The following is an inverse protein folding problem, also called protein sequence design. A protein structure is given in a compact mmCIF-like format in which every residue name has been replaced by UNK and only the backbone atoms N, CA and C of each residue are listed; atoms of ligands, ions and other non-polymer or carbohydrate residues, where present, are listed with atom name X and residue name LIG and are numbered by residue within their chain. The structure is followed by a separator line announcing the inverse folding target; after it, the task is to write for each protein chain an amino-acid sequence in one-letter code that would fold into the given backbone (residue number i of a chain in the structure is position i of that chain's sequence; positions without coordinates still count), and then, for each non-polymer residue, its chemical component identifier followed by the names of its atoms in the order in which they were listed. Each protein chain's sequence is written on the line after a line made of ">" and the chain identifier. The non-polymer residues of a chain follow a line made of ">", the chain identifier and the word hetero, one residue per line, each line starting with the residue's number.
data_IF_980550879108
#
_entry.id   IF_980550879108
#
_cell.length_a   1.000
_cell.length_b   1.000
_cell.length_c   1.000
_cell.angle_alpha   90.00
_cell.angle_beta   90.00
_cell.angle_gamma   90.00
#
_symmetry.space_group_name_H-M   'P 1'
#
loop_
_entity.id
_entity.type
_entity.pdbx_description
1 polymer ?
#
# COMPACT_ATOMS: atom_id res chain seq x y z
N UNK A 1 0.33 -28.77 -7.91
CA UNK A 1 -0.72 -28.19 -8.95
C UNK A 1 -2.14 -27.95 -7.54
N UNK A 2 -2.94 -28.75 -7.02
CA UNK A 2 -4.23 -28.42 -6.75
C UNK A 2 -4.00 -27.09 -5.50
N UNK A 3 -3.04 -27.14 -4.87
CA UNK A 3 -2.50 -25.99 -3.56
C UNK A 3 -3.04 -24.50 -4.41
N UNK A 4 -2.38 -24.42 -5.54
CA UNK A 4 -2.16 -23.43 -6.36
C UNK A 4 -3.70 -22.95 -6.98
N UNK A 5 -4.08 -23.99 -7.66
CA UNK A 5 -5.20 -23.93 -8.05
C UNK A 5 -6.33 -23.44 -7.09
N UNK A 6 -6.40 -24.24 -5.85
CA UNK A 6 -7.39 -23.68 -4.80
C UNK A 6 -6.96 -22.25 -4.33
N UNK A 7 -6.07 -21.92 -3.84
CA UNK A 7 -5.53 -20.13 -3.38
C UNK A 7 -5.99 -19.06 -5.07
N UNK A 8 -5.90 -19.58 -5.75
CA UNK A 8 -6.13 -18.69 -6.92
C UNK A 8 -7.81 -18.73 -7.08
N UNK A 9 -8.67 -20.01 -7.27
CA UNK A 9 -9.82 -19.51 -6.82
C UNK A 9 -10.56 -18.90 -6.21
N UNK A 10 -10.06 -19.32 -4.68
CA UNK A 10 -10.13 -18.24 -3.81
C UNK A 10 -10.29 -16.05 -3.68
N UNK A 11 -8.79 -16.39 -4.57
CA UNK A 11 -8.40 -15.07 -4.98
C UNK A 11 -9.49 -14.11 -5.64
N UNK A 12 -10.08 -15.20 -6.62
CA UNK A 12 -11.31 -14.70 -7.95
C UNK A 12 -12.64 -14.98 -7.18
N UNK A 13 -12.77 -15.78 -6.69
CA UNK A 13 -13.78 -15.67 -5.46
C UNK A 13 -14.15 -14.50 -4.77
N UNK A 14 -13.30 -13.81 -3.72
CA UNK A 14 -13.06 -12.48 -3.26
C UNK A 14 -12.76 -11.89 -4.43
N UNK A 15 -12.37 -11.09 -5.03
CA UNK A 15 -12.38 -10.73 -6.48
C UNK A 15 -14.20 -10.18 -6.92
N UNK A 16 -14.95 -11.66 -7.25
CA UNK A 16 -15.99 -11.68 -7.68
C UNK A 16 -17.05 -11.05 -6.56
N UNK A 17 -16.52 -11.53 -5.36
CA UNK A 17 -17.79 -11.03 -3.94
C UNK A 17 -17.35 -9.10 -4.07
N UNK A 18 -16.13 -8.94 -3.92
CA UNK A 18 -16.48 -7.45 -3.99
C UNK A 18 -16.91 -6.49 -5.19
N UNK A 19 -16.43 -6.68 -6.24
CA UNK A 19 -16.93 -6.45 -7.84
C UNK A 19 -18.33 -6.73 -7.62
N UNK A 20 -19.43 -7.70 -6.98
CA UNK A 20 -20.35 -7.96 -6.96
C UNK A 20 -21.21 -6.74 -6.04
N UNK A 21 -20.53 -7.23 -4.88
CA UNK A 21 -20.99 -5.58 -4.07
C UNK A 21 -20.72 -4.12 -4.30
N UNK A 22 -19.71 -4.08 -4.99
CA UNK A 22 -19.50 -2.28 -6.09
C UNK A 22 -20.84 -2.06 -6.46
N UNK A 23 -20.70 -3.10 -7.86
CA UNK A 23 -21.64 -3.13 -8.94
C UNK A 23 -23.13 -2.83 -8.48
N UNK A 24 -23.32 -3.65 -7.15
CA UNK A 24 -24.90 -4.16 -6.96
C UNK A 24 -25.50 -2.55 -6.70
N UNK A 25 -27.03 -2.13 -7.09
CA UNK A 25 -28.20 -1.19 -7.30
C UNK A 25 -27.50 0.16 -7.87
N UNK A 26 -26.48 -0.97 -8.49
CA UNK A 26 -26.23 0.82 -9.42
C UNK A 26 -26.47 1.45 -10.63
N UNK A 27 -26.78 2.73 -11.34
CA UNK A 27 -27.39 2.95 -12.32
C UNK A 27 -26.18 3.15 -13.50
N UNK A 28 -26.60 2.79 -14.39
CA UNK A 28 -25.51 2.45 -15.37
C UNK A 28 -25.47 3.79 -16.14
N UNK A 29 -26.49 3.95 -16.19
CA UNK A 29 -26.35 5.41 -17.20
C UNK A 29 -25.90 6.51 -16.68
N UNK A 30 -26.47 6.56 -15.33
CA UNK A 30 -25.21 7.67 -14.64
C UNK A 30 -23.77 7.59 -14.68
N UNK A 31 -23.52 6.03 -14.30
CA UNK A 31 -22.17 6.18 -13.98
C UNK A 31 -21.28 6.10 -15.76
N UNK A 32 -22.18 5.81 -16.29
CA UNK A 32 -21.43 6.08 -17.86
C UNK A 32 -21.16 7.53 -17.82
N UNK A 33 -21.94 8.45 -17.43
CA UNK A 33 -21.91 10.20 -17.55
C UNK A 33 -20.66 10.21 -17.04
N UNK A 34 -20.82 9.73 -15.52
CA UNK A 34 -19.86 10.46 -14.47
C UNK A 34 -18.23 9.88 -15.03
N UNK A 35 -18.28 8.88 -16.04
CA UNK A 35 -16.83 8.62 -16.66
C UNK A 35 -16.63 9.63 -17.65
N UNK A 36 -17.33 10.53 -18.16
CA UNK A 36 -16.94 11.69 -19.19
C UNK A 36 -16.85 12.68 -18.75
N UNK A 37 -17.28 13.34 -17.30
CA UNK A 37 -17.43 14.38 -16.95
C UNK A 37 -16.65 14.68 -16.40
N UNK A 38 -15.04 14.59 -16.25
CA UNK A 38 -13.40 14.43 -15.91
C UNK A 38 -12.96 15.78 -16.73
N UNK A 39 -12.63 16.30 -15.48
CA UNK A 39 -11.76 18.24 -16.25
C UNK A 39 -10.49 17.59 -16.67
N UNK A 40 -10.36 17.88 -17.84
CA UNK A 40 -9.35 17.43 -18.81
C UNK A 40 -7.87 18.38 -17.95
N UNK A 41 -7.85 19.72 -17.45
CA UNK A 41 -6.62 19.95 -16.71
C UNK A 41 -6.22 19.41 -15.53
N UNK A 42 -7.45 18.62 -14.48
CA UNK A 42 -7.17 17.66 -13.70
C UNK A 42 -6.92 16.60 -13.95
N UNK A 43 -6.79 16.02 -14.79
CA UNK A 43 -7.01 14.63 -15.36
C UNK A 43 -5.39 15.16 -15.99
N UNK A 44 -4.77 15.70 -16.63
CA UNK A 44 -3.30 15.76 -16.68
C UNK A 44 -2.31 15.84 -15.81
N UNK A 45 -3.08 16.63 -14.75
CA UNK A 45 -2.21 16.45 -13.23
C UNK A 45 -2.11 15.42 -12.98
N UNK A 46 -3.07 14.50 -12.83
CA UNK A 46 -2.90 13.48 -11.96
C UNK A 46 -2.33 12.03 -12.58
N UNK A 47 -1.61 12.55 -13.85
CA UNK A 47 -1.33 11.28 -14.77
C UNK A 47 0.34 11.99 -14.47
N UNK A 48 0.63 13.09 -14.22
CA UNK A 48 1.76 13.79 -13.89
C UNK A 48 1.90 13.38 -12.47
N UNK A 49 1.78 13.44 -11.79
CA UNK A 49 1.66 13.19 -9.70
C UNK A 49 1.72 11.57 -10.02
N UNK A 50 1.17 10.76 -10.87
CA UNK A 50 1.39 9.53 -10.42
C UNK A 50 2.69 8.88 -10.08
N UNK A 51 3.83 9.37 -11.67
CA UNK A 51 5.22 8.70 -11.55
C UNK A 51 5.90 9.05 -9.87
N UNK A 52 5.66 10.63 -9.47
CA UNK A 52 6.04 11.54 -8.47
C UNK A 52 5.96 10.23 -7.12
N UNK A 53 4.56 9.51 -6.87
CA UNK A 53 4.59 8.50 -6.04
C UNK A 53 5.96 7.20 -5.78
N UNK A 54 6.56 6.98 -6.78
CA UNK A 54 7.61 6.40 -7.32
C UNK A 54 9.10 7.12 -6.64
N UNK A 55 8.84 8.20 -6.99
CA UNK A 55 9.98 9.24 -6.60
C UNK A 55 10.10 9.53 -5.54
N UNK A 56 9.02 9.64 -4.25
CA UNK A 56 8.80 9.85 -3.00
C UNK A 56 9.16 8.82 -2.09
N UNK A 57 8.79 7.67 -3.04
CA UNK A 57 8.91 6.22 -2.44
C UNK A 57 10.48 5.74 -2.23
N UNK A 58 10.81 6.29 -3.52
CA UNK A 58 12.19 5.79 -3.75
C UNK A 58 13.17 6.47 -2.71
N UNK A 59 12.92 7.43 -2.97
CA UNK A 59 13.64 8.33 -1.87
C UNK A 59 13.87 8.02 -0.55
N UNK A 60 12.28 7.80 -0.14
CA UNK A 60 12.16 7.35 1.35
C UNK A 60 13.02 5.96 1.39
N UNK A 61 12.89 5.12 0.61
CA UNK A 61 13.91 3.46 0.96
C UNK A 61 15.06 3.62 1.02
N UNK A 62 15.64 4.35 0.11
CA UNK A 62 17.19 4.71 0.64
C UNK A 62 17.54 4.80 2.03
N UNK A 63 16.67 5.16 2.84
CA UNK A 63 17.32 5.20 3.86
C UNK A 63 17.14 4.17 4.93
N UNK A 64 16.12 3.24 4.21
CA UNK A 64 16.34 1.66 5.28
C UNK A 64 17.55 0.75 4.20
N UNK A 65 17.63 0.86 2.88
CA UNK A 65 18.79 0.03 2.48
C UNK A 65 20.38 0.84 2.49
N UNK A 66 20.69 1.80 3.12
CA UNK A 66 21.37 2.28 3.37
C UNK A 66 22.29 1.54 4.87
N UNK A 67 22.05 0.48 5.22
CA UNK A 67 22.48 0.18 6.36
C UNK A 67 23.34 -1.33 5.98
N UNK A 68 22.92 -1.64 4.70
CA UNK A 68 23.77 -2.55 3.55
C UNK A 68 24.80 -2.10 2.77
N UNK A 69 24.17 -1.27 2.05
CA UNK A 69 25.16 -0.39 1.30
C UNK A 69 24.77 1.54 1.19
N UNK A 70 25.86 1.43 1.34
CA UNK A 70 26.06 3.35 1.25
C UNK A 70 25.09 4.07 0.71
N UNK A 71 25.20 3.39 -0.87
CA UNK A 71 24.68 4.00 -2.05
C UNK A 71 23.84 3.31 -2.99
N UNK A 72 22.95 3.32 -2.58
CA UNK A 72 22.00 2.35 -4.13
C UNK A 72 21.47 3.32 -4.93
N UNK A 73 21.63 2.77 -6.15
CA UNK A 73 21.51 3.93 -7.71
C UNK A 73 19.84 4.42 -7.50
N UNK A 74 19.07 5.32 -7.46
CA UNK A 74 18.04 6.24 -7.38
C UNK A 74 17.51 5.48 -8.23
N UNK A 75 17.81 5.54 -9.69
CA UNK A 75 16.98 4.60 -10.71
C UNK A 75 16.67 2.81 -10.72
N UNK A 76 17.64 1.95 -10.31
CA UNK A 76 17.64 1.34 -9.53
C UNK A 76 15.92 1.08 -8.93
N UNK A 77 16.21 1.67 -7.36
CA UNK A 77 15.34 1.77 -6.59
C UNK A 77 13.72 2.44 -7.38
N UNK A 78 13.51 3.47 -8.15
CA UNK A 78 12.78 4.03 -8.92
C UNK A 78 12.05 2.93 -9.84
N UNK A 79 12.85 2.49 -10.70
CA UNK A 79 12.30 1.56 -11.84
C UNK A 79 11.98 0.07 -10.41
N UNK A 80 12.02 -0.39 -9.59
CA UNK A 80 11.95 -1.20 -8.40
C UNK A 80 10.36 -1.06 -8.21
N UNK A 81 10.01 0.15 -8.39
CA UNK A 81 8.59 0.46 -7.58
C UNK A 81 7.80 0.36 -8.78
N UNK A 82 8.34 1.11 -10.06
CA UNK A 82 7.36 0.70 -11.26
C UNK A 82 7.27 -0.08 -11.67
N UNK A 83 8.15 -1.08 -11.63
CA UNK A 83 7.98 -2.56 -12.34
C UNK A 83 7.58 -3.18 -10.83
N UNK A 84 7.10 -3.00 -9.72
CA UNK A 84 6.31 -3.98 -8.73
C UNK A 84 5.19 -3.61 -8.47
N UNK A 85 4.73 -2.37 -8.83
CA UNK A 85 3.44 -1.90 -8.91
C UNK A 85 2.74 -2.51 -10.27
N UNK A 86 3.52 -2.49 -11.44
CA UNK A 86 2.91 -3.18 -12.46
C UNK A 86 2.69 -4.48 -12.84
N UNK A 87 3.87 -5.32 -11.80
CA UNK A 87 3.57 -6.76 -11.81
C UNK A 87 2.49 -7.07 -10.97
N UNK A 88 2.04 -6.36 -10.22
CA UNK A 88 0.42 -6.30 -9.02
C UNK A 88 -0.69 -6.18 -9.40
N UNK A 89 -0.08 -5.03 -10.60
CA UNK A 89 -1.41 -4.85 -11.35
C UNK A 89 -1.90 -5.45 -12.68
N UNK A 90 -0.83 -6.84 -12.74
CA UNK A 90 -1.32 -7.72 -13.85
C UNK A 90 -1.48 -8.69 -13.06
N UNK A 91 -0.53 -9.57 -12.06
CA UNK A 91 -0.67 -10.61 -11.52
C UNK A 91 -1.33 -10.80 -10.45
N UNK A 92 -2.28 -11.39 -9.91
CA UNK A 92 -2.91 -11.70 -8.71
C UNK A 92 -1.65 -12.26 -7.63
N UNK A 93 -2.17 -11.81 -6.32
CA UNK A 93 -1.63 -12.18 -5.10
C UNK A 93 -1.02 -11.12 -5.19
N UNK A 94 -0.36 -10.09 -5.66
CA UNK A 94 0.39 -8.94 -5.02
C UNK A 94 1.82 -9.27 -4.72
N UNK A 95 2.01 -10.13 -6.05
CA UNK A 95 3.46 -10.78 -6.05
C UNK A 95 4.86 -9.59 -6.53
N UNK A 96 3.98 -8.50 -6.99
CA UNK A 96 5.26 -7.15 -7.10
C UNK A 96 5.89 -6.76 -5.80
N UNK A 97 5.38 -7.18 -4.72
CA UNK A 97 5.60 -6.80 -3.43
C UNK A 97 6.89 -7.67 -3.09
N UNK A 98 6.65 -8.85 -3.69
CA UNK A 98 7.99 -9.88 -3.66
C UNK A 98 9.01 -9.64 -4.68
N UNK A 99 8.64 -9.38 -6.06
CA UNK A 99 9.22 -8.81 -7.13
C UNK A 99 10.04 -7.34 -7.15
N UNK A 100 9.68 -6.54 -6.32
CA UNK A 100 10.26 -5.12 -5.90
C UNK A 100 11.53 -5.26 -5.01
N UNK A 101 11.36 -6.21 -4.37
CA UNK A 101 13.05 -6.13 -3.18
C UNK A 101 14.12 -6.84 -3.75
N UNK A 102 13.82 -8.00 -5.04
CA UNK A 102 14.28 -9.06 -5.02
C UNK A 102 15.15 -8.29 -6.36
N UNK A 103 14.00 -7.51 -7.31
CA UNK A 103 14.94 -6.79 -9.16
C UNK A 103 15.85 -6.02 -7.97
N UNK A 104 15.54 -4.94 -6.84
CA UNK A 104 16.80 -4.45 -6.13
C UNK A 104 18.24 -5.17 -5.47
N UNK A 105 17.76 -6.20 -5.02
CA UNK A 105 19.12 -6.89 -4.86
C UNK A 105 19.82 -7.65 -5.71
N UNK A 106 19.46 -8.02 -7.09
CA UNK A 106 19.95 -8.16 -8.49
C UNK A 106 20.54 -7.41 -8.41
N UNK A 107 19.99 -6.12 -9.12
CA UNK A 107 20.78 -4.93 -9.57
C UNK A 107 22.08 -4.56 -8.76
N UNK A 108 21.78 -4.44 -7.51
CA UNK A 108 22.46 -3.81 -6.75
C UNK A 108 23.50 -4.81 -5.99
N UNK A 109 23.38 -5.98 -5.85
CA UNK A 109 24.24 -7.00 -5.67
C UNK A 109 23.98 -7.04 -3.91
N UNK A 110 23.04 -6.86 -3.69
CA UNK A 110 22.34 -6.40 -2.39
C UNK A 110 22.25 -7.98 -1.47
N UNK A 111 22.18 -8.31 -0.57
CA UNK A 111 21.16 -9.88 0.37
C UNK A 111 19.67 -9.67 -0.50
N UNK A 112 18.74 -10.38 -0.85
CA UNK A 112 17.62 -10.74 -0.93
C UNK A 112 16.92 -11.10 0.44
N UNK A 113 17.40 -11.22 1.48
CA UNK A 113 16.97 -11.59 2.65
C UNK A 113 16.56 -9.59 3.13
N UNK A 114 17.88 -9.21 3.76
CA UNK A 114 17.78 -8.08 4.11
C UNK A 114 16.98 -7.09 2.87
N UNK A 115 17.06 -7.01 1.77
CA UNK A 115 16.13 -6.25 1.40
C UNK A 115 14.95 -6.73 1.25
N UNK A 116 13.97 -7.88 1.38
CA UNK A 116 13.30 -8.28 1.72
C UNK A 116 12.77 -7.64 3.06
N UNK A 117 13.48 -8.09 4.50
CA UNK A 117 12.98 -7.10 5.62
C UNK A 117 12.74 -6.00 5.50
N UNK A 118 13.55 -4.91 4.70
CA UNK A 118 13.26 -3.56 4.20
C UNK A 118 11.90 -3.13 4.24
N UNK A 119 11.03 -4.25 3.27
CA UNK A 119 10.03 -4.29 3.04
C UNK A 119 9.07 -4.09 3.73
N UNK A 120 9.11 -5.18 4.98
CA UNK A 120 8.13 -5.31 5.88
C UNK A 120 8.40 -4.36 6.68
N UNK A 121 9.53 -3.65 6.97
CA UNK A 121 9.84 -2.44 8.03
C UNK A 121 8.94 -1.29 7.08
N UNK A 122 9.13 -1.04 5.90
CA UNK A 122 8.20 0.08 5.18
C UNK A 122 6.98 -0.21 5.36
N UNK A 123 5.86 -1.41 5.38
CA UNK A 123 4.92 -1.31 5.02
C UNK A 123 4.40 -1.47 6.87
N UNK A 124 4.60 -1.57 7.68
CA UNK A 124 4.70 -1.61 9.11
C UNK A 124 4.58 0.38 9.81
N UNK A 125 5.96 0.88 9.12
CA UNK A 125 5.52 2.08 9.13
C UNK A 125 4.36 2.84 8.45
N UNK A 126 3.89 2.10 7.18
CA UNK A 126 3.13 3.16 6.12
C UNK A 126 1.58 2.96 7.26
N UNK A 127 0.86 1.20 7.81
CA UNK A 127 0.02 0.95 8.66
C UNK A 127 0.53 2.36 9.83
N UNK A 128 1.26 2.59 10.34
CA UNK A 128 1.76 3.02 11.47
C UNK A 128 0.97 4.91 11.42
N UNK A 129 1.79 5.43 10.09
CA UNK A 129 1.51 6.78 9.91
C UNK A 129 0.01 6.92 9.54
N UNK A 130 -0.97 5.81 8.89
CA UNK A 130 -2.15 6.15 8.45
C UNK A 130 -3.18 5.71 9.45
N UNK A 131 -2.80 5.11 10.12
CA UNK A 131 -3.68 5.15 11.62
C UNK A 131 -3.36 6.65 12.72
N UNK A 132 -2.54 6.57 12.71
CA UNK A 132 -1.97 7.88 13.49
C UNK A 132 -2.68 9.17 12.62
N UNK A 133 -2.35 9.22 11.55
CA UNK A 133 -3.47 10.60 10.88
C UNK A 133 -4.80 10.39 10.79
N UNK A 134 -5.13 9.27 10.97
CA UNK A 134 -6.95 8.87 11.15
C UNK A 134 -6.82 8.88 12.44
N UNK A 135 -6.31 8.42 13.64
CA UNK A 135 -6.39 8.80 14.98
C UNK A 135 -6.60 10.53 15.44
N UNK A 136 -5.21 11.43 14.56
CA UNK A 136 -5.33 12.59 14.86
C UNK A 136 -6.75 13.50 14.18
N UNK A 137 -6.88 12.88 12.99
CA UNK A 137 -8.48 13.36 11.97
C UNK A 137 -9.50 13.24 13.34
N UNK A 138 -9.51 12.28 14.11
CA UNK A 138 -10.81 11.73 14.83
C UNK A 138 -10.81 12.91 16.08
N UNK A 139 -9.79 12.71 16.85
CA UNK A 139 -9.43 13.47 17.92
C UNK A 139 -9.34 15.68 16.98
N UNK A 140 -9.75 15.47 16.25
CA UNK A 140 -9.52 17.08 15.63
C UNK A 140 -10.72 17.71 15.61
N UNK A 141 -12.01 16.41 15.64
CA UNK A 141 -13.73 16.73 15.29
C UNK A 141 -14.33 17.97 16.20
N UNK A 142 -13.91 17.77 17.76
CA UNK A 142 -14.45 19.11 18.21
C UNK A 142 -13.66 20.41 17.93
N UNK A 143 -12.51 20.57 17.45
CA UNK A 143 -11.82 21.51 16.60
C UNK A 143 -12.35 22.04 15.16
N UNK A 144 -12.76 21.11 14.38
CA UNK A 144 -12.86 21.59 13.15
C UNK A 144 -14.33 20.36 12.92
N UNK A 145 -15.37 20.98 13.47
CA UNK A 145 -16.72 19.78 13.26
C UNK A 145 -16.91 20.16 11.72
N UNK A 146 -16.65 21.05 11.07
CA UNK A 146 -16.96 21.31 9.41
C UNK A 146 -16.51 20.59 9.03
N UNK A 147 -15.37 19.34 9.10
CA UNK A 147 -14.39 18.55 8.37
C UNK A 147 -15.43 17.03 8.10
N UNK A 148 -16.37 17.19 9.27
CA UNK A 148 -16.70 15.42 9.51
C UNK A 148 -17.96 16.12 8.63
N UNK A 149 -18.08 15.11 7.13
CA UNK A 149 -19.29 15.22 6.53
C UNK A 149 -20.18 14.04 6.69
N UNK A 150 -19.48 12.74 7.63
CA UNK A 150 -19.95 11.58 7.59
C UNK A 150 -21.31 11.70 8.61
N UNK A 151 -22.37 10.82 8.80
CA UNK A 151 -23.43 10.81 9.73
C UNK A 151 -22.83 10.74 11.37
N UNK A 152 -23.46 10.71 12.13
CA UNK A 152 -23.10 10.28 13.81
C UNK A 152 -22.72 8.39 13.93
N UNK A 153 -23.32 8.11 12.85
CA UNK A 153 -23.61 6.77 13.06
C UNK A 153 -21.68 6.19 12.36
N UNK A 154 -21.83 6.75 11.71
CA UNK A 154 -20.55 6.54 10.74
C UNK A 154 -19.38 7.19 11.09
N UNK A 155 -19.58 8.50 12.38
CA UNK A 155 -18.56 8.63 12.73
C UNK A 155 -18.58 7.90 14.37
N UNK A 156 -19.12 7.19 14.94
CA UNK A 156 -19.00 6.50 15.78
C UNK A 156 -18.17 5.46 15.44
N UNK A 157 -18.79 5.12 14.56
CA UNK A 157 -17.52 3.48 13.81
C UNK A 157 -16.67 4.05 13.48
N UNK A 158 -16.14 5.28 13.33
CA UNK A 158 -14.82 5.56 12.74
C UNK A 158 -13.85 5.67 14.04
N UNK A 159 -14.63 5.98 14.60
CA UNK A 159 -14.13 6.37 16.33
C UNK A 159 -13.81 5.19 16.65
N UNK A 160 -14.30 3.82 16.95
CA UNK A 160 -13.84 3.06 17.38
C UNK A 160 -12.64 2.28 16.37
N UNK A 161 -12.80 2.30 15.22
CA UNK A 161 -12.15 1.95 14.37
C UNK A 161 -10.86 2.67 14.92
N UNK A 162 -11.08 4.06 14.57
CA UNK A 162 -9.58 4.94 14.83
C UNK A 162 -8.99 4.51 15.95
N UNK A 163 -9.54 4.69 17.43
CA UNK A 163 -8.77 3.84 18.61
C UNK A 163 -8.58 2.44 18.37
N UNK A 164 -9.10 1.55 17.65
CA UNK A 164 -8.26 0.09 17.52
C UNK A 164 -7.10 0.55 16.63
N UNK A 165 -6.98 1.39 15.42
CA UNK A 165 -6.10 1.30 14.67
C UNK A 165 -4.63 2.38 15.31
N UNK A 166 -4.84 3.07 16.37
CA UNK A 166 -4.04 3.92 17.01
C UNK A 166 -3.53 2.70 17.95
N UNK A 167 -4.33 1.91 18.33
CA UNK A 167 -3.53 0.99 19.88
C UNK A 167 -2.75 -0.41 18.18
N UNK A 168 -3.27 -0.80 17.86
CA UNK A 168 -2.51 -1.29 16.79
C UNK A 168 -1.13 -0.56 15.98
N UNK A 169 -0.94 0.39 15.92
CA UNK A 169 -0.10 1.24 15.38
C UNK A 169 0.79 1.34 17.17
N UNK A 170 0.57 1.57 17.88
CA UNK A 170 1.42 1.31 19.17
C UNK A 170 1.70 0.40 19.02
N UNK A 171 0.99 -0.97 19.43
CA UNK A 171 1.48 -2.13 19.57
C UNK A 171 2.66 -3.05 18.79
N UNK A 172 2.25 -2.46 17.00
CA UNK A 172 2.91 -2.80 16.11
C UNK A 172 4.51 -2.31 16.81
N UNK A 173 4.36 -0.70 16.72
CA UNK A 173 6.02 -0.15 17.40
C UNK A 173 6.35 -0.45 18.45
N UNK A 174 6.00 -0.68 19.75
CA UNK A 174 6.39 -1.53 20.47
C UNK A 174 6.94 -3.19 20.29
N UNK A 175 6.30 -3.90 19.60
CA UNK A 175 7.06 -4.80 19.03
C UNK A 175 8.18 -4.50 17.81
N UNK A 176 8.14 -3.92 17.31
CA UNK A 176 8.86 -3.55 16.64
C UNK A 176 10.27 -3.08 17.05
N UNK A 177 10.34 -2.33 18.44
CA UNK A 177 10.92 -1.64 19.50
C UNK A 177 11.68 -2.61 20.12
N UNK A 178 11.02 -3.82 20.34
CA UNK A 178 11.12 -5.01 21.31
C UNK A 178 11.91 -6.06 20.48
N UNK A 179 12.36 -6.23 19.31
CA UNK A 179 12.66 -7.37 18.61
C UNK A 179 14.07 -6.13 17.99
N UNK A 180 14.38 -4.97 17.84
CA UNK A 180 15.02 -4.02 18.13
C UNK A 180 16.25 -4.25 19.48
N UNK A 181 15.89 -3.77 20.37
CA UNK A 181 16.33 -4.01 21.28
C UNK A 181 17.02 -5.50 22.83
N UNK A 182 15.60 -6.39 22.39
CA UNK A 182 16.17 -7.48 22.98
C UNK A 182 16.16 -8.64 21.85
N UNK A 183 16.89 -8.38 20.94
CA UNK A 183 16.76 -9.26 19.38
C UNK A 183 16.86 -10.89 20.09
N UNK A 184 17.65 -11.65 20.85
CA UNK A 184 18.61 -12.27 21.61
C UNK A 184 16.83 -13.32 22.09
N UNK A 185 16.44 -12.88 23.01
CA UNK A 185 15.62 -12.91 23.87
C UNK A 185 13.98 -13.01 22.87
N UNK A 186 13.44 -12.52 21.83
CA UNK A 186 12.75 -12.34 20.93
C UNK A 186 12.69 -13.83 20.04
N UNK A 187 13.99 -13.89 19.48
CA UNK A 187 14.43 -14.91 18.43
C UNK A 187 14.40 -16.59 19.81
N UNK A 188 14.70 -16.36 20.75
CA UNK A 188 14.41 -17.34 21.76
C UNK A 188 12.65 -17.65 22.10
N UNK A 189 12.11 -16.25 22.16
CA UNK A 189 10.33 -16.81 22.20
C UNK A 189 9.90 -17.16 21.19
N UNK A 190 10.46 -16.79 19.87
CA UNK A 190 9.77 -17.21 18.78
C UNK A 190 10.59 -18.48 18.10
N UNK A 191 11.40 -18.58 18.31
CA UNK A 191 11.88 -20.59 18.93
C UNK A 191 11.27 -21.26 19.67
N UNK A 192 11.02 -21.33 20.66
CA UNK A 192 10.24 -21.46 21.85
C UNK A 192 8.75 -21.87 21.31
N UNK A 193 8.07 -20.55 20.65
CA UNK A 193 6.62 -21.42 20.01
C UNK A 193 6.82 -21.77 18.30
N UNK A 194 7.79 -22.02 18.07
CA UNK A 194 7.95 -22.60 16.74
C UNK A 194 8.75 -24.57 17.09
N UNK A 195 8.82 -24.56 18.55
CA UNK A 195 8.74 -25.98 18.16
C UNK A 195 8.09 -27.05 17.82
N UNK A 196 6.78 -26.73 18.06
CA UNK A 196 5.86 -28.02 17.61
C UNK A 196 5.80 -27.95 15.88
N UNK A 197 6.64 -26.87 15.63
CA UNK A 197 6.52 -26.87 13.91
C UNK A 197 7.32 -27.62 13.47
N UNK A 198 7.17 -28.14 12.30
CA UNK A 198 8.52 -29.28 11.33
C UNK A 198 9.90 -28.47 11.11
N UNK A 199 10.95 -29.01 11.40
CA UNK A 199 12.35 -28.20 11.16
C UNK A 199 12.30 -27.39 9.94
N UNK A 200 11.92 -28.15 8.82
CA UNK A 200 11.82 -27.07 7.60
C UNK A 200 11.03 -25.73 7.55
N UNK A 201 9.56 -25.66 7.88
CA UNK A 201 9.33 -25.06 7.88
C UNK A 201 9.22 -23.52 9.26
N UNK A 202 10.41 -23.96 10.49
CA UNK A 202 10.39 -23.35 11.52
C UNK A 202 11.95 -22.58 11.26
N UNK A 203 12.80 -23.14 10.69
CA UNK A 203 13.79 -22.80 9.75
C UNK A 203 13.53 -21.28 9.37
N UNK A 204 12.73 -21.06 8.01
CA UNK A 204 12.67 -20.52 7.48
C UNK A 204 11.77 -19.60 7.96
N UNK A 205 10.96 -19.67 9.38
CA UNK A 205 10.05 -18.69 9.70
C UNK A 205 11.56 -17.72 10.47
N UNK A 206 11.92 -18.50 11.27
CA UNK A 206 13.20 -17.80 11.92
C UNK A 206 14.47 -17.07 11.00
N UNK A 207 14.52 -17.43 9.78
CA UNK A 207 15.31 -17.00 8.87
C UNK A 207 14.57 -15.68 8.88
N UNK A 208 13.25 -15.39 8.02
CA UNK A 208 12.17 -14.27 7.83
C UNK A 208 12.58 -13.14 9.20
N UNK A 209 12.63 -13.96 10.06
CA UNK A 209 12.66 -12.95 11.30
C UNK A 209 13.76 -12.00 11.81
N UNK A 210 14.67 -13.40 11.57
CA UNK A 210 15.96 -12.42 11.87
C UNK A 210 17.06 -11.20 10.34
N UNK A 211 15.84 -11.43 9.54
CA UNK A 211 16.09 -10.44 8.46
C UNK A 211 15.27 -9.51 8.43
N UNK A 212 14.15 -9.39 8.67
CA UNK A 212 13.24 -8.38 9.41
C UNK A 212 14.10 -7.30 10.58
N UNK A 213 14.79 -8.34 11.87
CA UNK A 213 15.50 -7.81 12.80
C UNK A 213 17.05 -7.26 12.24
N UNK A 214 17.53 -7.86 11.18
CA UNK A 214 18.41 -7.16 10.41
C UNK A 214 17.90 -5.20 9.58
N UNK A 215 16.58 -5.37 9.00
CA UNK A 215 16.41 -4.41 8.77
C UNK A 215 15.98 -3.06 9.52
N UNK A 216 15.76 -3.56 11.06
CA UNK A 216 15.49 -3.14 12.00
C UNK A 216 16.43 -2.09 12.53
N UNK A 217 18.21 -2.42 11.93
CA UNK A 217 19.08 -2.07 12.32
C UNK A 217 19.15 -0.37 11.83
N UNK A 218 18.48 -0.24 10.87
CA UNK A 218 18.01 1.27 10.61
C UNK A 218 17.78 2.32 12.14
N UNK A 219 17.10 1.69 12.85
CA UNK A 219 16.82 2.75 14.25
C UNK A 219 18.33 2.79 15.26
N UNK A 220 19.63 2.55 14.39
CA UNK A 220 20.79 2.63 15.22
C UNK A 220 20.82 4.09 14.87
N UNK A 221 20.75 5.00 13.90
CA UNK A 221 21.02 6.53 13.53
C UNK A 221 19.63 7.04 13.46
N UNK A 222 19.17 8.04 14.87
CA UNK A 222 17.98 8.64 15.14
C UNK A 222 17.90 9.63 13.83
N UNK A 223 19.10 10.17 13.32
CA UNK A 223 18.81 10.98 12.51
C UNK A 223 17.93 10.50 10.82
N UNK A 224 18.82 8.99 10.43
CA UNK A 224 18.07 8.58 9.41
C UNK A 224 16.42 8.20 9.78
N UNK A 225 16.46 7.57 10.82
CA UNK A 225 14.99 7.26 11.44
C UNK A 225 14.01 8.78 11.31
N UNK A 226 14.42 9.78 12.13
CA UNK A 226 13.52 10.70 11.78
C UNK A 226 13.13 11.68 10.77
N UNK A 227 14.16 11.19 9.24
CA UNK A 227 13.93 11.43 8.29
C UNK A 227 13.30 10.84 7.75
N UNK A 228 13.45 8.99 8.00
CA UNK A 228 12.67 8.20 7.25
C UNK A 228 11.18 8.42 7.73
N UNK A 229 10.45 8.62 8.90
CA UNK A 229 9.66 9.25 9.62
C UNK A 229 8.87 10.65 9.10
N UNK A 230 9.68 11.66 8.93
CA UNK A 230 9.53 12.74 8.10
C UNK A 230 8.91 12.38 6.55
N UNK A 231 9.81 11.53 5.86
CA UNK A 231 9.43 10.80 4.75
C UNK A 231 8.34 10.09 4.51
N UNK A 232 7.96 9.55 5.16
CA UNK A 232 6.98 8.63 5.33
C UNK A 232 5.02 9.37 5.63
N UNK A 233 5.68 10.38 6.59
CA UNK A 233 4.44 11.43 6.07
C UNK A 233 4.40 12.35 5.05
N UNK A 234 5.48 12.88 4.31
CA UNK A 234 5.64 13.57 3.16
C UNK A 234 4.38 12.20 2.30
N UNK A 235 4.74 11.00 2.05
CA UNK A 235 4.33 9.80 1.12
C UNK A 235 3.16 10.14 1.14
N UNK A 236 2.30 9.96 2.43
CA UNK A 236 1.17 10.19 2.69
C UNK A 236 0.26 11.16 2.50
N UNK A 237 0.96 12.32 3.05
CA UNK A 237 0.30 13.37 2.83
C UNK A 237 -0.02 13.70 0.63
N UNK A 238 0.94 13.39 0.80
CA UNK A 238 1.20 13.21 -1.06
C UNK A 238 0.41 12.28 -1.38
N UNK A 239 0.02 11.49 -1.10
CA UNK A 239 -0.92 10.03 -1.67
C UNK A 239 -2.58 11.05 -1.05
N UNK A 240 -2.80 12.13 -0.05
CA UNK A 240 -4.20 12.40 0.05
C UNK A 240 -4.09 13.62 -1.00
N UNK A 241 -2.99 14.50 -1.23
CA UNK A 241 -2.61 15.04 -2.56
C UNK A 241 -3.11 14.96 -3.19
N UNK A 242 -3.24 13.72 -3.93
CA UNK A 242 -3.42 12.91 -5.17
C UNK A 242 -4.76 12.91 -5.02
N UNK A 243 -5.43 12.46 -4.07
CA UNK A 243 -6.97 12.22 -4.25
C UNK A 243 -7.65 13.48 -4.17
N UNK A 244 -7.19 14.30 -3.34
CA UNK A 244 -7.87 15.75 -3.15
C UNK A 244 -7.55 16.54 -5.06
N UNK A 245 -6.49 16.58 -5.23
CA UNK A 245 -6.90 16.56 -6.63
C UNK A 245 -7.60 15.94 -7.74
N UNK A 246 -8.24 14.55 -7.57
CA UNK A 246 -8.83 13.75 -8.10
C UNK A 246 -10.45 14.49 -8.07
N UNK A 247 -10.34 14.63 -6.57
CA UNK A 247 -11.94 15.29 -6.52
C UNK A 247 -12.32 16.65 -7.47
N UNK A 248 -11.48 17.09 -7.10
CA UNK A 248 -11.58 18.79 -7.77
C UNK A 248 -11.46 18.46 -9.54
N UNK A 249 -11.27 17.36 -10.12
CA UNK A 249 -11.23 16.76 -11.23
C UNK A 249 -12.77 16.29 -11.37
N UNK A 250 -13.49 16.00 -10.88
CA UNK A 250 -15.03 15.89 -10.34
C UNK A 250 -15.96 17.48 -10.31
N UNK A 251 -15.22 18.54 -9.85
CA UNK A 251 -15.71 19.65 -9.34
C UNK A 251 -16.07 19.46 -7.96
N UNK A 252 -15.05 18.79 -7.31
CA UNK A 252 -15.79 18.45 -5.72
C UNK A 252 -14.58 18.75 -4.99
N UNK A 253 -15.03 20.14 -3.98
CA UNK A 253 -13.82 21.08 -3.01
C UNK A 253 -14.14 20.25 -1.54
N UNK A 254 -13.56 19.08 -1.03
CA UNK A 254 -13.27 18.89 0.22
C UNK A 254 -12.18 19.62 1.40
N UNK A 255 -12.09 20.15 2.27
CA UNK A 255 -11.41 19.84 3.24
C UNK A 255 -10.20 18.91 3.11
N UNK A 256 -8.89 19.19 2.54
CA UNK A 256 -8.01 18.40 2.58
C UNK A 256 -7.80 17.16 3.85
N UNK A 257 -7.69 17.60 4.94
CA UNK A 257 -7.93 16.56 5.67
C UNK A 257 -9.00 15.42 6.28
N UNK A 258 -10.12 16.02 5.44
CA UNK A 258 -11.73 15.21 5.42
C UNK A 258 -11.01 14.15 4.75
N UNK A 259 -10.56 13.77 3.34
CA UNK A 259 -10.06 12.87 3.08
C UNK A 259 -8.98 11.95 3.61
N UNK A 260 -8.89 11.80 4.71
CA UNK A 260 -8.22 10.81 5.59
C UNK A 260 -8.70 10.08 5.67
N UNK A 261 -9.96 9.75 6.26
CA UNK A 261 -10.76 8.09 6.10
C UNK A 261 -11.14 7.92 4.71
N UNK A 262 -11.34 8.43 3.77
CA UNK A 262 -11.08 7.95 2.61
C UNK A 262 -10.00 7.26 2.38
N UNK A 263 -9.14 7.73 2.53
CA UNK A 263 -7.61 7.05 1.94
C UNK A 263 -7.59 5.95 2.82
N UNK A 264 -7.86 6.11 4.07
CA UNK A 264 -7.44 4.75 4.66
C UNK A 264 -8.50 3.56 4.43
N UNK A 265 -9.76 3.30 4.29
CA UNK A 265 -10.21 3.09 3.44
C UNK A 265 -9.74 2.14 2.03
N UNK A 266 -9.55 3.16 1.39
CA UNK A 266 -9.02 2.63 -0.13
C UNK A 266 -7.76 2.03 -0.05
N UNK A 267 -6.60 2.28 1.03
CA UNK A 267 -5.46 1.70 1.25
C UNK A 267 -5.56 0.32 2.05
N UNK A 268 -6.97 -0.24 2.84
CA UNK A 268 -7.52 -1.15 2.90
C UNK A 268 -8.02 -1.96 2.24
N UNK A 269 -8.62 -1.31 1.17
CA UNK A 269 -9.24 -2.24 0.37
C UNK A 269 -7.82 -2.90 -1.01
N UNK A 270 -6.92 -1.50 -1.14
CA UNK A 270 -5.69 -1.89 -1.63
C UNK A 270 -4.72 -2.92 -1.12
N UNK A 271 -4.93 -3.37 0.24
CA UNK A 271 -4.41 -4.45 0.52
C UNK A 271 -4.44 -5.83 0.19
N UNK A 272 -5.97 -5.99 0.02
CA UNK A 272 -6.80 -7.46 -0.16
C UNK A 272 -5.85 -7.81 -1.55
N UNK A 273 -5.26 -8.93 -1.36
CA UNK A 273 -4.42 -9.44 -3.09
C UNK A 273 -5.12 -10.11 -3.81
N UNK A 274 -6.14 -8.86 -3.98
CA UNK A 274 -7.27 -9.27 -5.36
C UNK A 274 -6.26 -9.36 -6.81
N UNK A 275 -6.40 -9.60 -7.96
CA UNK A 275 -6.38 -9.54 -8.71
C UNK A 275 -6.35 -7.99 -9.58
N UNK A 276 -4.73 -7.78 -10.14
CA UNK A 276 -4.90 -6.33 -10.35
C UNK A 276 -5.59 -5.47 -9.15
N UNK A 277 -5.21 -5.84 -8.07
CA UNK A 277 -6.31 -4.74 -7.33
C UNK A 277 -7.67 -4.44 -7.13
N UNK A 278 -8.15 -5.11 -8.30
CA UNK A 278 -9.63 -5.10 -8.59
C UNK A 278 -10.62 -5.83 -7.67
N UNK A 279 -11.73 -5.52 -7.21
CA UNK A 279 -12.73 -5.40 -6.04
C UNK A 279 -12.73 -5.13 -5.06
N UNK A 280 -10.97 -5.17 -4.49
CA UNK A 280 -10.83 -4.59 -3.02
C UNK A 280 -10.69 -3.43 -2.93
N UNK A 281 -10.01 -2.63 -4.01
CA UNK A 281 -9.73 -1.34 -4.05
C UNK A 281 -11.21 -0.76 -4.55
N UNK A 282 -11.78 -1.46 -5.26
CA UNK A 282 -13.11 -0.62 -5.78
C UNK A 282 -14.02 -0.76 -4.92
N UNK A 283 -14.29 -1.66 -4.35
CA UNK A 283 -15.36 -1.95 -2.41
C UNK A 283 -15.12 -0.75 -2.04
N UNK A 284 -13.91 -0.72 -1.15
CA UNK A 284 -13.26 0.11 -0.09
C UNK A 284 -13.71 1.58 -0.64
N UNK A 285 -13.50 1.93 -2.04
CA UNK A 285 -12.91 3.19 -2.47
C UNK A 285 -14.01 3.69 -2.75
N UNK A 286 -15.77 3.23 -3.00
CA UNK A 286 -16.51 3.19 -3.12
C UNK A 286 -17.41 4.01 -1.32
N UNK A 287 -17.08 2.64 -0.62
CA UNK A 287 -17.14 2.82 0.93
C UNK A 287 -17.32 4.53 1.47
N UNK A 288 -15.56 4.54 0.34
CA UNK A 288 -14.65 5.51 1.59
C UNK A 288 -15.53 6.86 1.06
N UNK A 289 -16.13 7.06 -0.03
CA UNK A 289 -16.85 8.07 -1.05
C UNK A 289 -18.21 7.79 -0.80
N UNK A 290 -19.23 6.99 -0.27
CA UNK A 290 -20.24 7.57 0.09
C UNK A 290 -20.48 7.46 1.81
N UNK A 291 -19.43 7.13 2.48
CA UNK A 291 -19.78 7.08 3.94
C UNK A 291 -19.05 8.36 4.91
N UNK A 292 -18.06 8.87 3.86
CA UNK A 292 -17.54 10.14 4.66
C UNK A 292 -17.37 11.22 3.72
N UNK A 293 -17.59 11.10 2.50
CA UNK A 293 -17.72 12.36 1.51
C UNK A 293 -19.12 12.59 1.44
N UNK A 294 -20.36 12.07 1.66
CA UNK A 294 -21.54 12.14 1.25
C UNK A 294 -21.62 11.90 -0.55
N UNK A 295 -21.06 11.09 -0.98
CA UNK A 295 -20.95 11.10 -2.73
C UNK A 295 -21.95 9.97 -2.91
N UNK A 296 -23.52 9.89 -4.00
CA UNK A 296 -23.81 8.95 -4.15
C UNK A 296 -23.29 8.11 -4.90
N UNK A 297 -23.82 6.85 -4.75
CA UNK A 297 -23.40 5.17 -4.99
C UNK A 297 -22.99 5.25 -6.56
N UNK A 298 -23.83 5.58 -7.19
CA UNK A 298 -23.17 5.29 -8.95
C UNK A 298 -22.04 6.45 -9.16
N UNK A 299 -22.57 7.37 -8.52
CA UNK A 299 -21.14 8.88 -9.50
C UNK A 299 -19.76 8.37 -8.21
N UNK A 300 -19.57 7.54 -6.98
CA UNK A 300 -18.50 7.16 -6.62
C UNK A 300 -18.16 5.48 -7.37
N UNK A 301 -19.23 4.95 -7.82
CA UNK A 301 -18.50 3.92 -8.63
C UNK A 301 -17.69 4.37 -9.91
N UNK A 302 -18.64 5.36 -10.85
CA UNK A 302 -17.86 6.12 -12.09
C UNK A 302 -16.28 6.63 -11.20
N UNK A 303 -16.40 7.64 -10.57
CA UNK A 303 -14.93 7.96 -9.98
C UNK A 303 -14.34 7.05 -9.70
N UNK A 304 -14.35 5.80 -8.61
CA UNK A 304 -13.44 4.65 -8.85
C UNK A 304 -12.83 4.54 -10.02
N UNK A 305 -13.77 3.77 -10.49
CA UNK A 305 -13.24 2.95 -12.49
C UNK A 305 -12.07 4.05 -12.95
N UNK A 306 -12.38 5.37 -12.60
CA UNK A 306 -11.84 6.50 -13.52
C UNK A 306 -10.33 6.37 -12.79
N UNK A 307 -10.39 6.49 -11.60
CA UNK A 307 -8.86 6.52 -10.39
C UNK A 307 -8.18 5.27 -10.63
N UNK A 308 -8.74 4.20 -11.04
CA UNK A 308 -8.06 2.94 -10.95
C UNK A 308 -7.70 2.91 -12.15
N UNK A 309 -8.48 3.28 -13.34
CA UNK A 309 -7.74 2.97 -14.59
C UNK A 309 -6.54 4.02 -14.87
N UNK A 310 -6.56 5.06 -14.40
CA UNK A 310 -5.66 6.09 -14.07
C UNK A 310 -4.14 5.18 -14.15
N UNK A 311 -4.73 5.20 -12.37
CA UNK A 311 -3.17 4.75 -11.78
C UNK A 311 -2.52 3.34 -12.36
N UNK A 312 -3.71 2.38 -12.69
CA UNK A 312 -2.97 1.06 -13.63
C UNK A 312 -2.22 1.76 -14.45
N UNK A 313 -3.09 2.33 -15.72
CA UNK A 313 -2.29 3.05 -17.03
C UNK A 313 -1.43 3.24 -17.02
N UNK A 314 -1.01 4.40 -16.22
CA UNK A 314 -0.01 5.43 -15.93
C UNK A 314 1.51 4.59 -15.54
N UNK A 315 0.66 3.54 -14.14
CA UNK A 315 1.81 2.59 -13.65
C UNK A 315 2.39 1.50 -14.48
N UNK A 316 1.55 1.18 -15.48
CA UNK A 316 2.30 -0.42 -16.90
C UNK A 316 2.74 0.51 -17.39
N UNK A 317 2.18 1.37 -18.03
CA UNK A 317 3.56 2.15 -19.16
C UNK A 317 4.84 2.47 -18.55
N UNK A 318 4.87 3.32 -17.55
CA UNK A 318 5.96 3.60 -17.01
C UNK A 318 6.75 2.12 -16.85
N UNK A 319 6.02 1.35 -16.07
CA UNK A 319 7.10 -0.28 -15.76
C UNK A 319 7.16 -1.13 -16.96
N UNK A 320 6.74 -0.85 -18.14
CA UNK A 320 6.74 -1.60 -19.85
C UNK A 320 8.08 -1.39 -20.48
N UNK A 321 7.99 0.33 -20.16
CA UNK A 321 9.19 1.12 -21.01
C UNK A 321 10.12 0.49 -19.66
N UNK A 322 10.07 0.34 -18.28
CA UNK A 322 11.73 0.26 -18.08
C UNK A 322 11.92 -1.15 -18.24
N UNK A 323 10.86 -2.22 -18.36
CA UNK A 323 11.15 -3.30 -18.63
C UNK A 323 11.81 -3.36 -20.05
N UNK A 324 11.60 -3.39 -20.96
CA UNK A 324 11.35 -2.63 -22.28
C UNK A 324 12.59 -2.39 -22.67
N UNK A 325 13.39 -1.66 -21.97
CA UNK A 325 14.77 -0.93 -21.61
C UNK A 325 15.70 -2.06 -21.12
N UNK A 326 14.91 -2.95 -20.49
CA UNK A 326 16.04 -3.67 -19.60
C UNK A 326 16.27 -4.89 -20.77
N UNK A 327 15.18 -5.54 -21.26
CA UNK A 327 15.13 -6.66 -21.98
C UNK A 327 14.64 -7.61 -20.82
N UNK A 328 13.81 -7.31 -19.56
CA UNK A 328 13.49 -8.11 -19.10
C UNK A 328 11.88 -8.14 -19.56
N UNK A 329 11.42 -9.84 -20.13
CA UNK A 329 10.05 -9.97 -20.09
C UNK A 329 9.06 -10.00 -18.15
N UNK A 330 8.12 -9.76 -18.17
CA UNK A 330 7.03 -9.88 -17.26
C UNK A 330 7.09 -11.58 -16.62
N UNK A 331 7.28 -12.52 -17.48
CA UNK A 331 7.27 -14.07 -17.14
C UNK A 331 8.27 -14.17 -16.58
N UNK A 332 9.73 -14.00 -16.76
CA UNK A 332 10.73 -14.11 -16.13
C UNK A 332 10.42 -13.19 -14.60
N UNK A 333 9.69 -12.06 -14.16
CA UNK A 333 9.75 -11.46 -13.17
C UNK A 333 9.12 -12.17 -12.21
N UNK A 334 7.33 -12.52 -12.84
CA UNK A 334 6.82 -13.84 -12.33
C UNK A 334 7.32 -14.86 -11.67
N UNK A 335 8.21 -15.63 -12.59
CA UNK A 335 8.69 -16.85 -12.28
C UNK A 335 10.30 -16.13 -10.79
N UNK A 336 10.63 -15.37 -11.06
CA UNK A 336 11.15 -14.80 -9.66
C UNK A 336 10.17 -14.51 -8.28
N UNK A 337 9.38 -14.11 -8.56
CA UNK A 337 8.18 -14.02 -7.34
C UNK A 337 7.91 -15.20 -6.95
N UNK A 338 7.65 -16.12 -7.70
CA UNK A 338 6.85 -17.49 -7.19
C UNK A 338 8.26 -18.14 -6.74
N UNK A 339 9.60 -17.77 -7.10
CA UNK A 339 10.41 -18.67 -6.48
C UNK A 339 11.04 -18.15 -5.27
N UNK A 340 10.81 -17.05 -4.70
CA UNK A 340 10.47 -16.51 -3.35
C UNK A 340 9.52 -17.11 -2.65
N UNK A 341 8.43 -17.20 -2.84
CA UNK A 341 7.03 -17.73 -2.64
C UNK A 341 7.04 -19.76 -1.92
N UNK A 342 8.19 -19.85 -2.16
CA UNK A 342 8.62 -21.33 -1.94
C UNK A 342 9.56 -21.53 -1.33
#
# INVERSE_FOLDING_TARGET
>A
MKKNVIRMSLLFLLTFVFLYFFFRRVEWSEVLGYLTTVNLKFFIILIIITPIHFVTRAIRWEYLLKHEKKKVKFSNRFSSYAVGFTVSFIFPGRLGELVRPLYVAQKEKMSKGFVMGTIVVERTFDIMIMCFLLGLFILSRPLYPSYFLATEEAYSNLQLWGIIGVAVALFVFAVALFLYFFREKALSIITFFLKPVPHRISDRILEVFKEFIQGLKFFHSIGNLLVFIFLSFFVWLGIIFYYWIFFFAYGLSFPYFSLIPYVFLTMVGASIPTPGMAGGFHYFSMVGMTSFLDIAKSKAVGMTIVIHAIQLVVTCLIGYAILWKEGISLFQLKKLGEAADK
#
